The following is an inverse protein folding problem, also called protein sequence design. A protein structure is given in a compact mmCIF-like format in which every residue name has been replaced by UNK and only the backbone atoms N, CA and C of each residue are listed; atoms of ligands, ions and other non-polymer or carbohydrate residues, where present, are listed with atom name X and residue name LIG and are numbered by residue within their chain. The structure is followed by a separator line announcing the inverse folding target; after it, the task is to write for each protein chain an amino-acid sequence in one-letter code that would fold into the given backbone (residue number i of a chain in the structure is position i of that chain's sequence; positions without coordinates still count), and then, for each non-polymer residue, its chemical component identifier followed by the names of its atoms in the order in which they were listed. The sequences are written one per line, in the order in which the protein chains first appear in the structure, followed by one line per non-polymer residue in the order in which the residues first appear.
data_IF_348963257338
#
_entry.id   IF_348963257338
#
_cell.length_a   1.000
_cell.length_b   1.000
_cell.length_c   1.000
_cell.angle_alpha   90.00
_cell.angle_beta   90.00
_cell.angle_gamma   90.00
#
_symmetry.space_group_name_H-M   'P 1'
#
loop_
_entity.id
_entity.type
_entity.pdbx_description
1 polymer ?
#
# COMPACT_ATOMS: atom_id res chain seq x y z
N UNK A 1 15.53 -26.15 30.39
CA UNK A 1 16.64 -25.34 30.02
C UNK A 1 16.81 -25.32 28.58
N UNK A 2 16.37 -23.20 28.02
CA UNK A 2 16.43 -23.24 27.11
C UNK A 2 17.73 -21.80 26.87
N UNK A 3 18.36 -21.69 25.60
CA UNK A 3 19.50 -21.03 25.78
C UNK A 3 18.82 -19.79 24.69
N UNK A 4 19.14 -18.47 24.41
CA UNK A 4 18.83 -17.77 23.93
C UNK A 4 20.33 -17.27 22.35
N UNK A 5 20.02 -16.65 21.42
CA UNK A 5 20.41 -16.57 20.40
C UNK A 5 20.31 -16.04 19.27
N UNK A 6 21.09 -14.87 18.28
CA UNK A 6 20.00 -14.07 17.59
C UNK A 6 20.32 -14.42 16.55
N UNK A 7 19.50 -14.03 15.22
CA UNK A 7 19.10 -14.16 13.83
C UNK A 7 18.32 -13.57 13.07
N UNK A 8 18.80 -12.29 12.80
CA UNK A 8 19.00 -11.04 11.60
C UNK A 8 17.78 -11.16 10.29
N UNK A 9 17.23 -10.71 10.57
CA UNK A 9 16.39 -10.24 9.25
C UNK A 9 15.09 -8.88 9.31
N UNK A 10 14.64 -8.36 8.83
CA UNK A 10 14.38 -7.37 9.42
C UNK A 10 12.79 -7.24 9.83
N UNK A 11 12.07 -7.55 9.04
CA UNK A 11 10.59 -7.61 8.82
C UNK A 11 9.90 -9.16 8.55
N UNK A 12 9.73 -9.45 10.08
CA UNK A 12 8.89 -10.87 10.03
C UNK A 12 8.40 -10.61 11.93
N UNK A 13 6.89 -10.56 11.04
CA UNK A 13 5.81 -10.60 12.72
C UNK A 13 4.73 -12.12 12.55
N UNK A 14 4.87 -12.13 13.62
CA UNK A 14 4.32 -14.01 13.92
C UNK A 14 2.64 -13.52 14.75
N UNK A 15 1.56 -14.55 14.38
CA UNK A 15 1.11 -14.66 15.10
C UNK A 15 0.47 -16.24 15.21
N UNK A 16 0.00 -16.72 16.51
CA UNK A 16 -0.37 -17.55 16.60
C UNK A 16 -2.26 -17.94 16.58
N UNK A 17 -2.83 -19.37 16.62
CA UNK A 17 -1.81 -20.46 16.85
C UNK A 17 -1.49 -22.03 15.51
N UNK A 18 -1.95 -22.77 15.35
CA UNK A 18 -1.43 -23.94 14.47
C UNK A 18 -2.67 -24.17 14.00
N UNK A 19 -2.77 -24.98 12.81
CA UNK A 19 -1.36 -26.19 11.85
C UNK A 19 -0.30 -24.92 11.50
N UNK A 20 0.68 -26.01 11.15
CA UNK A 20 2.09 -25.31 11.08
C UNK A 20 1.90 -25.21 9.21
N UNK A 21 1.13 -24.43 8.77
CA UNK A 21 1.11 -23.63 7.56
C UNK A 21 2.04 -22.65 7.36
N UNK A 22 3.41 -22.70 6.94
CA UNK A 22 4.15 -22.16 6.43
C UNK A 22 4.09 -21.26 4.97
N UNK A 23 3.18 -20.16 4.68
CA UNK A 23 2.69 -19.71 3.22
C UNK A 23 3.63 -19.16 3.04
N UNK A 24 4.04 -19.44 1.76
CA UNK A 24 5.10 -17.86 1.16
C UNK A 24 4.37 -17.53 -0.14
N UNK A 25 4.47 -16.22 -0.40
CA UNK A 25 3.87 -15.14 -1.73
C UNK A 25 4.61 -14.24 -1.59
N UNK A 26 4.49 -14.37 -3.25
CA UNK A 26 5.47 -13.13 -4.22
C UNK A 26 4.44 -11.72 -4.15
N UNK A 27 5.24 -10.22 -3.38
CA UNK A 27 4.26 -9.17 -4.17
C UNK A 27 3.65 -8.70 -2.80
N UNK A 28 3.23 -10.07 -1.81
CA UNK A 28 1.65 -9.40 -0.83
C UNK A 28 1.78 -10.22 0.16
N UNK A 29 1.45 -10.10 0.88
CA UNK A 29 0.93 -11.05 2.72
C UNK A 29 0.51 -12.25 2.13
N UNK A 30 0.67 -13.23 2.45
CA UNK A 30 -0.46 -14.79 2.22
C UNK A 30 -1.71 -14.55 2.54
N UNK A 31 -2.73 -15.06 2.26
CA UNK A 31 -4.27 -15.31 2.71
C UNK A 31 -4.09 -16.26 3.59
N UNK A 32 -3.90 -16.36 5.75
CA UNK A 32 -4.13 -17.62 6.23
C UNK A 32 -5.51 -17.51 6.90
N UNK A 33 -6.48 -18.60 6.73
CA UNK A 33 -6.99 -19.14 7.25
C UNK A 33 -6.70 -19.96 8.53
N UNK A 34 -7.47 -19.78 9.88
CA UNK A 34 -6.53 -20.86 11.23
C UNK A 34 -7.60 -22.04 10.95
N UNK A 35 -8.83 -21.99 10.78
CA UNK A 35 -9.22 -22.45 11.14
C UNK A 35 -10.45 -23.57 9.99
N UNK A 36 -10.06 -23.19 8.98
CA UNK A 36 -10.38 -23.72 7.68
C UNK A 36 -11.65 -23.52 7.01
N UNK A 37 -11.85 -21.66 7.69
CA UNK A 37 -13.12 -21.38 7.75
C UNK A 37 -12.77 -20.23 5.96
N UNK A 38 -13.89 -21.03 5.31
CA UNK A 38 -14.28 -21.00 3.88
C UNK A 38 -14.32 -19.51 3.50
N UNK A 39 -13.58 -18.96 2.50
CA UNK A 39 -13.81 -17.45 2.08
C UNK A 39 -15.22 -17.13 1.44
N UNK A 40 -15.67 -16.02 1.71
CA UNK A 40 -17.13 -15.70 1.10
C UNK A 40 -17.15 -15.91 -0.77
N UNK A 41 -17.49 -16.10 -1.00
CA UNK A 41 -17.97 -16.87 -2.59
C UNK A 41 -17.26 -15.66 -3.42
N UNK A 42 -17.83 -14.50 -3.01
CA UNK A 42 -17.58 -12.93 -3.63
C UNK A 42 -16.22 -12.70 -3.80
N UNK A 43 -15.58 -13.36 -2.74
CA UNK A 43 -13.81 -13.32 -3.20
C UNK A 43 -13.08 -13.60 -4.51
N UNK A 44 -12.53 -12.91 -4.76
CA UNK A 44 -11.97 -13.79 -6.18
C UNK A 44 -10.61 -14.56 -5.92
N UNK A 45 -10.77 -15.49 -6.53
CA UNK A 45 -10.24 -16.78 -6.02
C UNK A 45 -9.28 -17.46 -7.00
N UNK A 46 -9.31 -16.63 -8.35
CA UNK A 46 -8.54 -17.52 -9.53
C UNK A 46 -6.72 -17.22 -8.78
N UNK A 47 -5.82 -18.30 -8.61
CA UNK A 47 -4.48 -17.95 -8.86
C UNK A 47 -4.15 -17.32 -6.85
N UNK A 48 -4.59 -17.93 -5.96
CA UNK A 48 -3.89 -17.65 -5.00
C UNK A 48 -2.52 -18.79 -5.03
N UNK A 49 -1.57 -18.37 -6.08
CA UNK A 49 -0.31 -19.07 -6.15
C UNK A 49 0.86 -18.61 -4.54
N UNK A 50 0.35 -19.12 -3.28
CA UNK A 50 0.98 -19.18 -2.00
C UNK A 50 1.55 -20.42 -2.47
N UNK A 51 2.72 -20.69 -1.72
CA UNK A 51 2.91 -22.17 -1.58
C UNK A 51 3.04 -22.37 -0.09
N UNK A 52 2.67 -23.37 0.28
CA UNK A 52 1.75 -23.57 1.57
C UNK A 52 2.78 -24.74 1.73
N UNK A 53 3.45 -25.07 3.15
CA UNK A 53 4.14 -26.14 3.69
C UNK A 53 4.23 -26.60 5.38
N UNK A 54 3.90 -27.71 5.77
CA UNK A 54 3.54 -28.26 6.80
C UNK A 54 4.81 -28.31 7.60
N UNK A 55 5.59 -28.52 8.46
CA UNK A 55 6.94 -28.62 9.18
C UNK A 55 6.44 -29.10 10.65
N UNK A 56 6.69 -30.09 11.00
CA UNK A 56 6.53 -30.61 12.45
C UNK A 56 8.06 -30.10 13.33
N UNK A 57 8.11 -29.54 14.67
CA UNK A 57 9.11 -29.37 15.24
C UNK A 57 9.45 -30.05 16.08
N UNK A 58 10.53 -30.26 16.43
CA UNK A 58 11.14 -30.93 17.41
C UNK A 58 12.44 -30.34 18.51
N UNK A 59 12.86 -30.64 19.71
CA UNK A 59 13.32 -30.17 20.75
C UNK A 59 15.21 -30.15 20.02
N UNK A 60 15.26 -31.03 19.66
CA UNK A 60 17.00 -30.67 18.84
C UNK A 60 16.33 -31.20 17.55
N UNK A 61 16.14 -30.30 16.81
CA UNK A 61 16.06 -30.33 15.54
C UNK A 61 17.54 -30.09 14.39
N UNK A 62 18.25 -31.64 14.23
CA UNK A 62 19.12 -31.78 13.59
C UNK A 62 18.58 -31.67 11.64
N UNK A 63 17.09 -31.74 11.72
CA UNK A 63 17.38 -31.39 9.58
C UNK A 63 16.40 -30.18 9.87
N UNK A 64 16.86 -29.27 8.54
CA UNK A 64 15.55 -28.72 8.11
C UNK A 64 15.31 -28.78 7.03
N UNK A 65 14.02 -27.78 6.80
CA UNK A 65 13.03 -28.57 5.69
C UNK A 65 12.92 -27.58 4.64
N UNK A 66 13.67 -28.08 3.92
CA UNK A 66 14.20 -27.53 2.43
C UNK A 66 12.71 -27.27 1.65
N UNK A 67 12.91 -25.85 0.77
CA UNK A 67 11.88 -25.67 0.13
C UNK A 67 12.61 -25.35 -1.32
N UNK A 68 12.48 -26.12 -2.56
CA UNK A 68 13.01 -26.31 -3.89
C UNK A 68 11.94 -25.08 -4.29
N UNK A 69 11.94 -23.97 -4.40
CA UNK A 69 11.49 -22.42 -5.43
C UNK A 69 12.27 -22.36 -6.84
N UNK A 70 12.13 -23.00 -7.98
CA UNK A 70 12.27 -23.31 -9.07
C UNK A 70 11.52 -21.86 -9.58
N UNK A 71 12.15 -21.42 -10.69
CA UNK A 71 12.01 -20.12 -11.10
C UNK A 71 11.11 -18.99 -10.96
N UNK A 72 11.56 -18.63 -9.63
CA UNK A 72 11.38 -17.84 -8.72
C UNK A 72 11.18 -16.25 -10.02
N UNK A 73 9.88 -15.34 -8.99
CA UNK A 73 9.56 -14.44 -9.70
C UNK A 73 10.36 -13.10 -8.96
N UNK A 74 10.58 -12.15 -9.61
CA UNK A 74 11.52 -11.01 -9.02
C UNK A 74 10.43 -9.97 -7.78
N UNK A 75 10.82 -9.66 -6.98
CA UNK A 75 10.62 -8.82 -5.96
C UNK A 75 10.25 -9.60 -5.00
N UNK A 76 9.53 -8.48 -4.01
CA UNK A 76 9.49 -9.02 -2.36
C UNK A 76 8.76 -10.39 -2.41
N UNK A 77 9.28 -11.34 -1.40
CA UNK A 77 8.77 -12.45 -0.88
C UNK A 77 8.01 -12.73 0.79
N UNK A 78 7.02 -12.57 0.51
CA UNK A 78 6.52 -12.66 2.28
C UNK A 78 6.07 -14.34 2.83
N UNK A 79 6.73 -13.93 3.69
CA UNK A 79 6.50 -15.58 4.49
C UNK A 79 4.96 -15.22 5.73
N UNK A 80 4.52 -15.99 6.25
CA UNK A 80 4.08 -15.90 7.17
C UNK A 80 3.81 -17.63 8.03
N UNK A 81 4.05 -17.52 9.20
CA UNK A 81 3.81 -19.43 9.68
C UNK A 81 3.24 -18.96 10.84
N UNK A 82 2.31 -19.72 11.35
CA UNK A 82 1.34 -20.26 12.63
C UNK A 82 1.16 -21.67 13.36
N UNK A 83 1.66 -20.99 15.00
CA UNK A 83 1.40 -22.32 15.80
C UNK A 83 1.36 -21.38 17.16
N UNK A 84 0.74 -22.26 18.13
CA UNK A 84 0.39 -23.42 18.43
C UNK A 84 -0.41 -23.21 20.10
N UNK A 85 -1.62 -23.60 20.86
CA UNK A 85 -3.06 -24.02 20.08
C UNK A 85 -2.67 -26.06 20.63
N UNK A 86 -1.90 -26.18 21.41
CA UNK A 86 -1.64 -27.70 21.23
C UNK A 86 -2.66 -28.01 22.51
N UNK A 87 -2.81 -27.69 23.16
CA UNK A 87 -3.66 -28.09 24.37
C UNK A 87 -4.98 -26.82 24.48
N UNK A 88 -6.17 -27.64 24.31
CA UNK A 88 -7.44 -26.77 24.55
C UNK A 88 -8.18 -27.05 25.95
N UNK A 89 -7.65 -27.81 27.12
CA UNK A 89 -7.84 -27.69 28.56
C UNK A 89 -7.09 -26.57 29.39
N UNK A 90 -7.94 -26.34 30.40
CA UNK A 90 -7.60 -25.37 31.34
C UNK A 90 -6.82 -25.58 31.94
N UNK A 91 -5.22 -25.20 31.51
CA UNK A 91 -3.74 -25.57 32.55
C UNK A 91 -4.09 -24.53 33.78
N UNK A 92 -3.91 -25.00 34.88
CA UNK A 92 -4.06 -23.82 36.28
C UNK A 92 -2.76 -22.89 36.01
N UNK A 93 -3.01 -21.63 36.26
CA UNK A 93 -2.13 -20.37 36.10
C UNK A 93 -0.80 -20.35 37.01
N UNK A 94 0.42 -21.18 36.58
CA UNK A 94 1.89 -21.20 37.31
C UNK A 94 1.92 -22.48 36.88
N UNK A 95 1.79 -23.50 36.74
CA UNK A 95 2.15 -24.99 36.20
C UNK A 95 2.56 -25.38 34.83
N UNK A 96 2.24 -24.80 33.75
CA UNK A 96 2.43 -25.07 32.43
C UNK A 96 4.06 -24.26 32.24
N UNK A 97 4.46 -24.92 31.30
CA UNK A 97 5.95 -24.49 31.02
C UNK A 97 5.45 -23.46 29.76
N UNK A 98 6.21 -22.43 29.44
CA UNK A 98 6.29 -21.41 28.67
C UNK A 98 7.62 -21.71 27.66
N UNK A 99 7.25 -22.72 26.64
CA UNK A 99 7.84 -23.01 25.56
C UNK A 99 8.29 -21.34 24.70
N UNK A 100 9.47 -21.46 24.39
CA UNK A 100 9.81 -20.18 23.27
C UNK A 100 10.03 -21.09 22.19
N UNK A 101 9.69 -20.65 20.92
CA UNK A 101 9.47 -21.02 19.77
C UNK A 101 10.49 -20.50 18.86
N UNK A 102 11.52 -20.54 18.46
CA UNK A 102 11.81 -19.40 17.14
C UNK A 102 12.13 -20.14 15.77
N UNK A 103 11.79 -19.78 14.89
CA UNK A 103 12.24 -20.06 13.31
C UNK A 103 12.97 -19.42 12.69
N UNK A 104 13.91 -19.69 12.40
CA UNK A 104 15.07 -19.36 11.06
C UNK A 104 14.87 -20.04 9.99
N UNK A 105 15.14 -19.46 8.68
CA UNK A 105 14.33 -19.11 7.47
C UNK A 105 16.05 -18.50 7.26
N UNK A 106 17.04 -19.65 6.46
CA UNK A 106 17.97 -19.09 5.40
C UNK A 106 17.52 -19.64 3.44
N UNK A 107 17.42 -18.28 2.78
CA UNK A 107 17.29 -18.55 1.39
C UNK A 107 18.38 -19.04 0.90
N UNK A 108 18.75 -19.46 -0.14
CA UNK A 108 20.10 -19.83 -0.75
C UNK A 108 19.28 -20.01 -2.04
N UNK A 109 20.34 -19.34 -3.15
CA UNK A 109 19.70 -18.89 -4.51
C UNK A 109 20.86 -19.70 -5.48
N UNK A 110 20.36 -20.58 -6.73
CA UNK A 110 21.34 -20.63 -7.60
C UNK A 110 21.32 -19.64 -9.04
N UNK A 111 22.04 -18.91 -9.26
CA UNK A 111 21.88 -18.23 -10.60
C UNK A 111 22.07 -19.54 -12.08
N UNK A 112 21.62 -18.68 -13.23
CA UNK A 112 21.52 -19.43 -14.75
C UNK A 112 22.38 -18.36 -15.38
N UNK A 113 23.08 -18.81 -15.54
CA UNK A 113 24.25 -17.13 -16.07
C UNK A 113 24.37 -17.00 -17.50
N UNK A 114 24.83 -16.60 -18.55
CA UNK A 114 25.43 -16.30 -19.69
C UNK A 114 23.99 -16.44 -20.68
N UNK A 115 22.44 -16.39 -20.23
CA UNK A 115 21.43 -16.65 -20.91
C UNK A 115 21.55 -15.07 -21.56
N UNK A 116 21.40 -15.54 -22.84
CA UNK A 116 21.55 -14.54 -24.18
C UNK A 116 20.30 -13.71 -24.29
N UNK A 117 20.79 -12.66 -25.26
CA UNK A 117 19.81 -12.10 -25.47
C UNK A 117 18.92 -12.28 -26.91
N UNK A 118 17.46 -12.13 -26.93
CA UNK A 118 17.20 -11.76 -28.31
C UNK A 118 16.63 -10.37 -28.53
N UNK A 119 16.83 -9.87 -29.51
CA UNK A 119 16.91 -8.12 -29.72
C UNK A 119 15.28 -8.54 -30.44
N UNK A 120 14.77 -7.27 -30.11
CA UNK A 120 13.33 -7.02 -30.67
C UNK A 120 13.30 -6.10 -31.93
N UNK A 121 12.61 -6.99 -32.95
CA UNK A 121 12.30 -6.26 -34.52
C UNK A 121 13.26 -7.34 -35.61
N UNK A 122 14.53 -7.42 -34.58
CA UNK A 122 15.26 -8.47 -35.69
C UNK A 122 15.21 -9.95 -35.67
N UNK A 123 15.83 -10.47 -37.00
CA UNK A 123 15.45 -12.26 -37.00
C UNK A 123 17.20 -12.43 -36.06
N UNK A 124 17.34 -13.67 -35.86
CA UNK A 124 18.80 -14.41 -34.99
C UNK A 124 18.26 -15.65 -35.47
N UNK A 125 19.43 -15.96 -35.39
CA UNK A 125 19.93 -17.42 -35.55
C UNK A 125 20.85 -17.61 -34.21
N UNK A 126 20.18 -18.61 -33.14
CA UNK A 126 20.56 -19.28 -32.21
C UNK A 126 21.04 -20.77 -32.15
N UNK A 127 22.46 -21.00 -31.67
CA UNK A 127 22.56 -22.35 -31.78
C UNK A 127 22.40 -22.58 -30.03
N UNK A 128 22.32 -24.09 -29.48
CA UNK A 128 22.08 -24.79 -28.57
C UNK A 128 22.91 -25.24 -27.62
N UNK A 129 23.47 -24.75 -26.51
CA UNK A 129 24.60 -25.20 -25.89
C UNK A 129 24.53 -26.83 -25.27
N UNK A 130 22.99 -26.33 -24.49
CA UNK A 130 22.88 -27.76 -24.41
C UNK A 130 21.50 -28.43 -24.27
N UNK A 131 21.04 -29.41 -23.86
CA UNK A 131 19.94 -30.06 -24.07
C UNK A 131 18.63 -29.20 -23.04
N UNK A 132 18.84 -27.96 -22.60
CA UNK A 132 17.95 -27.43 -21.56
C UNK A 132 19.18 -25.44 -22.07
N UNK A 133 18.16 -24.73 -22.81
CA UNK A 133 18.73 -23.31 -22.90
C UNK A 133 17.27 -22.12 -22.73
N UNK A 134 17.99 -21.43 -21.99
CA UNK A 134 17.08 -20.25 -21.88
C UNK A 134 17.65 -19.10 -22.80
N UNK A 135 16.81 -18.08 -22.80
CA UNK A 135 17.02 -16.71 -23.74
C UNK A 135 15.98 -15.77 -23.27
N UNK A 136 16.69 -14.58 -23.09
CA UNK A 136 15.81 -13.63 -22.07
C UNK A 136 15.71 -12.38 -23.56
N UNK A 137 14.70 -11.72 -23.11
CA UNK A 137 13.82 -10.93 -24.05
C UNK A 137 13.71 -9.41 -23.23
N UNK A 138 14.07 -8.60 -23.58
CA UNK A 138 13.79 -7.09 -23.18
C UNK A 138 12.48 -6.58 -23.84
N UNK A 139 10.94 -6.25 -22.86
CA UNK A 139 9.86 -5.88 -23.97
C UNK A 139 10.07 -4.64 -23.22
N UNK A 140 10.10 -3.40 -23.80
CA UNK A 140 9.84 -1.76 -22.84
C UNK A 140 8.28 -1.80 -22.80
N UNK A 141 8.85 -0.39 -22.18
CA UNK A 141 7.00 0.17 -21.69
C UNK A 141 6.79 0.99 -23.38
N UNK A 142 5.30 0.76 -23.79
CA UNK A 142 4.52 1.02 -24.45
C UNK A 142 4.36 -0.18 -25.95
N UNK A 143 5.07 -1.04 -25.90
CA UNK A 143 4.57 -2.34 -26.46
C UNK A 143 3.28 -2.92 -26.17
N UNK A 144 2.47 -3.19 -26.94
CA UNK A 144 0.96 -3.66 -26.80
C UNK A 144 0.69 -4.67 -26.55
N UNK A 145 1.69 -5.36 -27.31
CA UNK A 145 1.48 -6.99 -28.02
C UNK A 145 2.96 -7.30 -28.76
N UNK A 146 3.11 -8.33 -28.47
CA UNK A 146 4.19 -8.93 -29.25
C UNK A 146 4.16 -10.35 -29.93
N UNK A 147 4.91 -10.73 -30.42
CA UNK A 147 4.70 -12.05 -31.38
C UNK A 147 6.11 -12.78 -31.69
N UNK A 148 6.35 -13.37 -31.04
CA UNK A 148 7.63 -14.31 -31.02
C UNK A 148 7.52 -15.42 -31.85
N UNK A 149 8.34 -15.45 -33.32
CA UNK A 149 8.05 -16.53 -34.21
C UNK A 149 9.59 -17.48 -33.77
N UNK A 150 9.27 -18.86 -33.97
CA UNK A 150 10.82 -19.83 -33.89
C UNK A 150 10.50 -20.45 -35.27
N UNK A 151 11.62 -20.76 -35.89
CA UNK A 151 11.36 -21.64 -37.33
C UNK A 151 12.97 -22.27 -37.73
N UNK A 152 12.74 -22.95 -38.77
CA UNK A 152 14.04 -23.53 -39.73
C UNK A 152 15.02 -23.83 -38.51
N UNK A 153 14.48 -24.59 -37.58
CA UNK A 153 15.14 -25.78 -36.42
C UNK A 153 16.14 -26.70 -36.87
N UNK A 154 17.12 -26.73 -37.19
CA UNK A 154 17.78 -28.06 -37.36
C UNK A 154 19.11 -28.89 -36.43
N UNK A 155 19.02 -30.03 -36.58
CA UNK A 155 20.26 -30.78 -35.69
C UNK A 155 21.76 -30.47 -36.37
N UNK A 156 22.78 -30.03 -35.20
CA UNK A 156 24.15 -29.52 -36.37
C UNK A 156 24.80 -31.08 -36.03
N UNK A 157 24.58 -31.80 -35.40
CA UNK A 157 25.14 -33.61 -35.57
C UNK A 157 24.01 -34.15 -35.83
N UNK A 158 24.80 -34.51 -37.46
CA UNK A 158 23.89 -35.94 -38.12
C UNK A 158 24.43 -36.92 -37.88
N UNK A 159 23.00 -37.36 -36.94
CA UNK A 159 22.77 -38.69 -36.81
C UNK A 159 22.02 -38.78 -37.81
N UNK A 160 21.19 -39.76 -38.28
CA UNK A 160 20.37 -40.52 -38.88
C UNK A 160 19.06 -40.45 -38.11
N UNK A 161 18.56 -39.85 -37.70
CA UNK A 161 17.17 -39.43 -36.91
C UNK A 161 16.05 -39.12 -37.65
N UNK A 162 14.87 -39.56 -37.58
CA UNK A 162 13.21 -39.86 -38.66
C UNK A 162 13.20 -37.87 -38.75
N UNK A 163 12.71 -38.02 -39.56
CA UNK A 163 12.47 -36.30 -40.41
C UNK A 163 11.64 -36.08 -39.16
N UNK A 164 10.86 -36.79 -39.07
CA UNK A 164 9.36 -36.87 -38.25
C UNK A 164 9.53 -36.31 -36.86
N UNK A 165 10.46 -36.83 -36.19
CA UNK A 165 11.24 -36.29 -34.95
C UNK A 165 10.94 -34.80 -34.56
N UNK A 166 10.75 -34.46 -33.26
CA UNK A 166 10.57 -33.10 -32.98
C UNK A 166 12.36 -32.54 -32.55
N UNK A 167 12.56 -31.53 -33.21
CA UNK A 167 14.18 -30.97 -33.37
C UNK A 167 13.96 -30.01 -32.08
N UNK A 168 12.95 -29.32 -31.48
CA UNK A 168 12.09 -28.91 -30.26
C UNK A 168 11.52 -29.25 -29.56
N UNK A 169 11.62 -30.52 -28.43
CA UNK A 169 10.97 -31.32 -27.74
C UNK A 169 9.86 -30.36 -26.90
N UNK A 170 10.67 -29.58 -26.48
CA UNK A 170 9.45 -29.04 -25.67
C UNK A 170 10.03 -27.16 -25.77
N UNK A 171 9.60 -25.92 -25.83
CA UNK A 171 9.69 -24.39 -25.91
C UNK A 171 8.42 -24.01 -25.05
N UNK A 172 8.77 -23.36 -24.25
CA UNK A 172 7.99 -22.42 -23.18
C UNK A 172 8.30 -21.02 -23.12
N UNK A 173 7.43 -20.20 -23.17
CA UNK A 173 7.67 -18.50 -23.19
C UNK A 173 6.45 -17.91 -21.47
N UNK A 174 7.84 -17.55 -20.36
CA UNK A 174 7.28 -16.98 -19.20
C UNK A 174 7.88 -15.16 -19.44
N UNK A 175 6.51 -14.28 -18.77
CA UNK A 175 7.27 -12.99 -18.28
C UNK A 175 7.50 -13.24 -16.85
N UNK A 176 8.64 -11.97 -16.46
CA UNK A 176 9.02 -12.16 -15.22
C UNK A 176 9.55 -13.06 -14.44
N UNK A 177 9.83 -14.24 -14.75
CA UNK A 177 10.24 -15.68 -14.09
C UNK A 177 11.16 -16.51 -15.17
N UNK A 178 11.91 -17.32 -15.18
CA UNK A 178 12.16 -18.51 -15.84
C UNK A 178 11.15 -19.59 -15.74
N UNK A 179 10.54 -20.06 -16.97
CA UNK A 179 9.31 -20.98 -17.69
C UNK A 179 10.33 -22.36 -16.48
N UNK A 180 9.27 -23.32 -15.85
CA UNK A 180 9.23 -24.69 -15.58
C UNK A 180 8.84 -25.45 -16.18
N UNK A 181 9.69 -26.37 -16.85
CA UNK A 181 8.92 -27.66 -16.70
C UNK A 181 7.96 -28.91 -15.83
N UNK A 182 6.75 -28.04 -15.19
CA UNK A 182 6.38 -29.17 -14.41
C UNK A 182 5.04 -29.79 -14.53
N UNK A 183 5.63 -31.41 -14.96
CA UNK A 183 4.34 -32.15 -15.01
C UNK A 183 3.36 -32.48 -14.53
N UNK A 184 2.82 -31.82 -13.21
CA UNK A 184 1.24 -31.42 -12.91
C UNK A 184 0.73 -30.08 -13.44
N UNK A 185 1.47 -28.95 -14.27
CA UNK A 185 1.06 -27.79 -14.55
C UNK A 185 1.20 -27.08 -15.67
N UNK A 186 0.99 -28.76 -16.56
CA UNK A 186 1.30 -28.70 -18.29
C UNK A 186 -0.04 -27.36 -19.01
N UNK A 187 0.57 -26.18 -18.73
CA UNK A 187 0.15 -25.20 -19.24
C UNK A 187 1.00 -25.38 -20.83
N UNK A 188 0.53 -24.80 -21.72
CA UNK A 188 0.70 -25.75 -23.13
C UNK A 188 2.36 -25.98 -23.75
N UNK A 189 2.98 -26.84 -23.11
CA UNK A 189 4.41 -27.54 -23.68
C UNK A 189 3.79 -27.52 -25.40
N UNK A 190 4.68 -26.49 -25.82
CA UNK A 190 4.64 -26.64 -27.97
C UNK A 190 6.06 -27.45 -27.93
N UNK A 191 5.78 -28.16 -28.79
CA UNK A 191 7.06 -29.20 -29.92
C UNK A 191 7.21 -28.02 -31.22
N UNK A 192 8.51 -28.41 -31.71
CA UNK A 192 8.74 -27.66 -33.42
C UNK A 192 9.61 -29.26 -34.41
N UNK A 193 9.12 -29.43 -35.25
CA UNK A 193 9.76 -30.10 -35.88
C UNK A 193 10.48 -29.25 -36.95
N UNK A 194 11.77 -29.66 -37.69
CA UNK A 194 12.36 -28.88 -38.84
C UNK A 194 12.00 -28.29 -39.70
N UNK A 195 10.40 -28.76 -40.81
CA UNK A 195 9.92 -28.14 -41.81
C UNK A 195 9.18 -26.83 -40.28
N UNK A 196 8.39 -26.93 -39.21
CA UNK A 196 7.72 -26.21 -38.85
C UNK A 196 7.94 -25.06 -38.19
N UNK A 197 7.19 -23.85 -38.43
CA UNK A 197 7.02 -22.47 -37.38
C UNK A 197 6.39 -22.72 -36.50
N UNK A 198 6.26 -22.04 -35.40
CA UNK A 198 5.69 -21.34 -34.50
C UNK A 198 5.39 -20.31 -33.90
N UNK A 199 4.55 -19.93 -33.63
CA UNK A 199 4.37 -18.17 -32.74
C UNK A 199 3.53 -18.01 -31.57
N UNK A 200 4.29 -17.56 -30.41
CA UNK A 200 3.64 -17.14 -29.37
C UNK A 200 2.99 -15.79 -29.45
N UNK A 201 2.19 -15.93 -29.12
CA UNK A 201 1.71 -14.34 -29.18
C UNK A 201 0.96 -13.77 -27.86
N UNK A 202 1.92 -12.85 -27.08
CA UNK A 202 1.51 -12.68 -25.95
C UNK A 202 0.67 -10.74 -26.40
N UNK A 203 -0.46 -10.76 -25.73
CA UNK A 203 -1.48 -9.80 -25.84
C UNK A 203 -1.78 -8.82 -24.54
N UNK A 204 -1.16 -8.95 -23.22
CA UNK A 204 -0.89 -7.84 -22.01
C UNK A 204 -0.07 -7.81 -21.68
N UNK A 205 1.75 -7.24 -22.30
CA UNK A 205 2.74 -8.27 -21.88
C UNK A 205 3.22 -7.14 -20.37
N UNK A 206 4.14 -7.69 -19.56
CA UNK A 206 4.99 -6.84 -19.14
C UNK A 206 5.15 -5.73 -19.11
N UNK A 207 4.85 -4.28 -18.56
CA UNK A 207 6.00 -3.40 -19.07
C UNK A 207 7.28 -3.09 -18.28
N UNK A 208 8.42 -2.95 -19.16
CA UNK A 208 9.68 -2.85 -18.71
C UNK A 208 10.15 -3.92 -17.79
N UNK A 209 10.00 -5.17 -18.75
CA UNK A 209 9.97 -6.78 -18.23
C UNK A 209 10.80 -7.84 -18.93
N UNK A 210 11.37 -8.16 -18.37
CA UNK A 210 12.23 -9.05 -19.28
C UNK A 210 10.56 -10.41 -19.41
N UNK A 211 11.05 -10.86 -20.28
CA UNK A 211 10.37 -12.25 -20.69
C UNK A 211 11.47 -13.35 -20.89
N UNK A 212 11.24 -14.51 -20.83
CA UNK A 212 11.81 -16.05 -20.83
C UNK A 212 11.39 -17.00 -21.82
N UNK A 213 12.55 -17.14 -22.75
CA UNK A 213 12.11 -18.22 -23.28
C UNK A 213 12.80 -19.65 -22.96
N UNK A 214 12.16 -20.68 -22.58
CA UNK A 214 12.70 -21.94 -22.33
C UNK A 214 12.79 -22.78 -23.66
N UNK A 215 14.07 -23.40 -24.24
CA UNK A 215 14.13 -24.37 -25.15
C UNK A 215 14.71 -25.79 -24.31
N UNK A 216 13.96 -27.02 -25.04
CA UNK A 216 14.62 -28.05 -24.84
C UNK A 216 14.73 -28.89 -25.94
N UNK A 217 16.13 -29.69 -26.38
CA UNK A 217 16.00 -30.35 -27.35
C UNK A 217 17.02 -31.56 -27.13
N UNK A 218 17.08 -32.72 -28.07
CA UNK A 218 17.83 -33.75 -27.35
C UNK A 218 19.13 -34.02 -27.82
N UNK A 219 19.24 -32.27 -28.48
CA UNK A 219 20.75 -32.76 -29.05
C UNK A 219 21.36 -31.10 -29.61
N UNK A 220 22.56 -30.46 -30.38
CA UNK A 220 22.66 -29.66 -30.44
C UNK A 220 21.79 -29.04 -31.64
N UNK A 221 20.86 -27.71 -31.26
CA UNK A 221 20.03 -27.30 -33.14
C UNK A 221 20.39 -26.05 -33.13
N UNK A 222 20.55 -25.55 -34.15
CA UNK A 222 20.82 -24.64 -34.68
C UNK A 222 19.00 -23.79 -35.14
N UNK A 223 18.71 -22.80 -34.84
CA UNK A 223 17.18 -22.07 -35.30
C UNK A 223 17.30 -20.99 -35.02
N UNK A 224 15.80 -20.57 -36.02
CA UNK A 224 15.69 -18.93 -35.98
C UNK A 224 14.78 -18.60 -35.19
N UNK A 225 14.73 -17.08 -35.01
CA UNK A 225 13.89 -16.13 -34.08
C UNK A 225 13.72 -14.80 -34.08
N UNK A 226 12.67 -14.81 -34.24
CA UNK A 226 11.90 -12.89 -34.06
C UNK A 226 11.51 -12.61 -33.68
N UNK A 227 11.26 -11.43 -32.61
CA UNK A 227 9.72 -10.83 -31.94
C UNK A 227 9.88 -9.42 -33.23
N UNK A 228 8.44 -9.65 -33.31
CA UNK A 228 7.33 -8.80 -33.85
C UNK A 228 7.07 -8.00 -32.60
N UNK A 229 7.18 -6.51 -32.28
CA UNK A 229 6.57 -5.59 -31.11
C UNK A 229 5.04 -5.35 -32.04
N UNK A 230 4.19 -4.95 -31.21
CA UNK A 230 2.94 -4.48 -31.89
C UNK A 230 2.80 -2.61 -31.31
N UNK A 231 3.32 -1.73 -31.16
CA UNK A 231 3.39 -0.77 -30.80
C UNK A 231 1.98 0.36 -31.33
N UNK A 232 1.65 0.35 -30.90
CA UNK A 232 -0.24 0.97 -31.28
C UNK A 232 -0.63 2.49 -31.01
N UNK A 233 -0.38 3.38 -31.99
CA UNK A 233 -0.67 4.93 -31.49
C UNK A 233 -2.20 5.35 -30.96
N UNK A 234 -2.98 4.16 -30.34
CA UNK A 234 -3.91 4.86 -29.75
C UNK A 234 -3.87 4.90 -28.47
N UNK A 235 -4.40 6.01 -28.06
CA UNK A 235 -4.52 6.37 -26.55
C UNK A 235 -5.65 6.24 -25.69
N UNK A 236 -5.40 5.53 -24.55
CA UNK A 236 -6.86 5.39 -23.58
C UNK A 236 -7.13 6.69 -22.92
N UNK A 237 -8.28 6.87 -22.56
CA UNK A 237 -8.90 7.71 -21.89
C UNK A 237 -9.60 6.90 -20.67
N UNK A 238 -9.42 7.10 -19.31
CA UNK A 238 -10.58 6.50 -18.42
C UNK A 238 -10.73 7.73 -18.03
N UNK A 239 -12.39 7.68 -18.03
CA UNK A 239 -12.83 8.80 -17.17
C UNK A 239 -13.91 7.93 -15.59
N UNK A 240 -13.27 8.88 -14.58
CA UNK A 240 -14.38 7.66 -13.45
C UNK A 240 -15.11 9.03 -12.92
N UNK A 241 -16.22 8.51 -12.61
CA UNK A 241 -17.29 9.03 -12.08
C UNK A 241 -17.32 8.76 -10.66
N UNK A 242 -17.37 10.01 -9.33
CA UNK A 242 -18.10 9.44 -7.92
C UNK A 242 -18.85 10.12 -7.52
N UNK A 243 -19.62 9.31 -7.38
CA UNK A 243 -21.36 10.22 -6.47
C UNK A 243 -21.79 9.17 -5.01
N UNK A 244 -22.12 9.83 -4.29
CA UNK A 244 -22.75 9.79 -3.25
C UNK A 244 -24.47 9.36 -3.19
N UNK A 245 -24.99 8.00 -2.71
CA UNK A 245 -26.36 7.56 -2.17
C UNK A 245 -26.63 7.18 -3.58
N UNK A 246 -26.18 7.72 -4.90
CA UNK A 246 -27.13 7.40 -6.05
C UNK A 246 -25.82 7.11 -7.13
N UNK A 247 -25.65 5.55 -7.85
CA UNK A 247 -25.13 5.12 -8.95
C UNK A 247 -25.25 6.87 -10.26
N UNK A 248 -24.22 7.11 -10.38
CA UNK A 248 -23.45 8.21 -11.29
C UNK A 248 -24.19 7.79 -12.66
N UNK A 249 -25.21 8.98 -13.36
CA UNK A 249 -25.47 9.16 -14.79
C UNK A 249 -24.45 9.31 -15.81
N UNK A 250 -23.69 9.00 -16.65
CA UNK A 250 -22.85 9.15 -18.15
C UNK A 250 -23.90 10.34 -18.77
N UNK A 251 -23.68 11.07 -19.06
CA UNK A 251 -23.82 12.13 -20.02
C UNK A 251 -23.61 11.46 -21.46
N UNK A 252 -24.38 12.32 -22.25
CA UNK A 252 -24.48 12.10 -24.13
C UNK A 252 -22.72 12.17 -24.89
N UNK A 253 -22.08 12.36 -24.21
CA UNK A 253 -20.52 12.68 -24.68
C UNK A 253 -19.84 12.03 -23.84
N UNK A 254 -19.57 10.76 -23.15
CA UNK A 254 -19.71 10.19 -21.95
C UNK A 254 -19.17 10.64 -20.76
N UNK A 255 -19.20 12.14 -20.63
CA UNK A 255 -18.62 12.74 -19.28
C UNK A 255 -19.74 12.20 -18.07
N UNK A 256 -19.10 12.68 -16.73
CA UNK A 256 -19.68 12.83 -15.60
C UNK A 256 -20.61 13.73 -15.66
N UNK A 257 -21.83 13.77 -14.94
CA UNK A 257 -23.33 15.22 -14.80
C UNK A 257 -22.44 16.02 -13.67
N UNK A 258 -22.95 17.10 -14.27
CA UNK A 258 -22.40 18.24 -13.33
C UNK A 258 -22.19 18.09 -11.54
N UNK A 259 -23.56 17.20 -10.98
CA UNK A 259 -22.87 16.83 -9.46
C UNK A 259 -22.11 15.95 -9.16
N UNK A 260 -21.37 15.10 -10.07
CA UNK A 260 -20.51 14.18 -9.41
C UNK A 260 -19.52 14.74 -9.55
N UNK A 261 -18.36 13.87 -8.89
CA UNK A 261 -17.09 14.62 -9.02
C UNK A 261 -16.54 13.50 -9.73
N UNK A 262 -15.39 14.40 -10.87
CA UNK A 262 -14.87 13.39 -12.00
C UNK A 262 -13.52 13.18 -11.91
N UNK A 263 -12.56 12.41 -12.42
CA UNK A 263 -11.11 12.28 -12.89
C UNK A 263 -10.60 11.71 -13.54
N UNK A 264 -9.72 11.80 -14.50
CA UNK A 264 -9.34 11.63 -15.78
C UNK A 264 -7.51 11.29 -15.65
N UNK A 265 -8.01 9.46 -16.28
CA UNK A 265 -6.56 8.69 -16.24
C UNK A 265 -6.24 8.88 -18.12
N UNK A 266 -4.91 8.96 -18.84
CA UNK A 266 -4.46 8.86 -19.99
C UNK A 266 -3.37 8.34 -19.70
N UNK A 267 -3.57 7.10 -21.35
CA UNK A 267 -2.15 6.41 -21.45
C UNK A 267 -1.26 7.30 -21.91
N UNK A 268 -1.34 8.56 -22.23
CA UNK A 268 -0.01 8.93 -22.87
C UNK A 268 0.80 10.63 -21.95
N UNK A 269 -0.05 10.70 -20.98
CA UNK A 269 0.22 12.18 -20.16
C UNK A 269 -0.02 11.77 -18.85
N UNK A 270 -1.08 11.09 -18.37
CA UNK A 270 -1.18 10.41 -16.42
C UNK A 270 -1.29 9.24 -16.95
N UNK A 271 -0.81 8.28 -16.01
CA UNK A 271 -0.56 7.05 -15.86
C UNK A 271 -0.92 6.75 -14.31
N UNK A 272 -0.58 7.86 -13.35
CA UNK A 272 -0.89 7.94 -12.17
C UNK A 272 -2.03 9.49 -11.82
N UNK A 273 -3.11 9.04 -11.02
CA UNK A 273 -3.72 10.33 -10.69
C UNK A 273 -4.38 10.18 -9.00
N UNK A 274 -3.98 11.35 -8.18
CA UNK A 274 -4.76 10.61 -6.97
C UNK A 274 -6.09 12.04 -6.42
N UNK A 275 -6.74 11.63 -6.10
CA UNK A 275 -8.14 12.21 -6.08
C UNK A 275 -8.75 11.90 -4.38
N UNK A 276 -8.92 13.27 -3.70
CA UNK A 276 -8.50 13.17 -1.93
C UNK A 276 -10.50 13.55 -1.80
N UNK A 277 -11.67 13.01 -1.25
CA UNK A 277 -12.42 13.76 -0.68
C UNK A 277 -12.29 14.31 0.98
N UNK A 278 -12.14 15.19 1.19
CA UNK A 278 -11.92 16.11 1.97
C UNK A 278 -12.95 15.53 3.59
N UNK A 279 -13.34 15.32 4.42
CA UNK A 279 -14.33 14.90 5.43
C UNK A 279 -15.55 13.71 4.31
N UNK A 280 -15.55 12.85 4.01
CA UNK A 280 -16.23 12.47 3.56
C UNK A 280 -17.69 12.40 4.20
N UNK A 281 -18.52 12.47 3.82
CA UNK A 281 -20.46 12.17 4.30
C UNK A 281 -20.49 10.51 4.45
N UNK A 282 -20.67 10.01 5.59
CA UNK A 282 -21.29 8.78 5.79
C UNK A 282 -22.59 8.69 5.08
N UNK A 283 -22.07 7.49 4.29
CA UNK A 283 -23.24 6.85 3.14
C UNK A 283 -22.04 5.92 2.32
N UNK A 284 -23.15 5.10 1.04
CA UNK A 284 -22.70 4.31 0.19
C UNK A 284 -22.05 5.60 -0.92
N UNK A 285 -20.85 5.12 -1.25
CA UNK A 285 -20.07 6.00 -2.80
C UNK A 285 -20.12 4.77 -3.82
N UNK A 286 -20.60 5.31 -4.79
CA UNK A 286 -20.56 4.49 -6.63
C UNK A 286 -20.06 4.83 -7.49
N UNK A 287 -19.01 4.65 -7.64
CA UNK A 287 -17.59 4.69 -8.82
C UNK A 287 -17.45 3.78 -9.89
N UNK A 288 -18.18 4.76 -11.19
CA UNK A 288 -18.15 3.97 -12.58
C UNK A 288 -16.67 5.10 -13.19
N UNK A 289 -16.14 3.72 -13.37
CA UNK A 289 -15.41 4.14 -14.98
C UNK A 289 -16.36 3.98 -16.12
N UNK A 290 -15.22 4.63 -16.92
CA UNK A 290 -15.79 4.51 -18.44
C UNK A 290 -14.61 4.71 -19.43
N UNK A 291 -14.79 4.20 -20.09
CA UNK A 291 -12.88 3.70 -21.12
C UNK A 291 -13.42 4.63 -22.77
N UNK A 292 -12.60 5.56 -23.30
CA UNK A 292 -13.17 6.35 -24.68
C UNK A 292 -11.26 5.86 -25.41
N UNK A 293 -11.64 5.29 -26.55
CA UNK A 293 -9.91 4.85 -27.31
C UNK A 293 -9.75 6.17 -28.11
N UNK A 294 -8.61 6.85 -28.32
CA UNK A 294 -8.70 7.96 -29.30
C UNK A 294 -7.48 7.56 -30.23
N UNK A 295 -7.94 7.78 -31.49
CA UNK A 295 -6.51 7.55 -32.30
C UNK A 295 -5.70 8.46 -32.41
N UNK A 296 -4.34 8.64 -32.94
CA UNK A 296 -3.54 9.63 -33.02
C UNK A 296 -4.28 11.47 -34.24
N UNK A 297 -5.36 10.66 -34.68
CA UNK A 297 -5.50 11.72 -35.33
C UNK A 297 -6.99 12.76 -34.05
N UNK A 298 -6.92 12.58 -32.80
CA UNK A 298 -8.02 13.00 -31.75
C UNK A 298 -9.28 12.61 -32.21
N UNK A 299 -9.39 11.60 -32.40
CA UNK A 299 -11.21 10.78 -32.89
C UNK A 299 -10.95 10.03 -32.21
N UNK A 300 -12.38 9.55 -31.72
CA UNK A 300 -12.73 8.32 -30.84
C UNK A 300 -12.86 7.06 -31.74
N UNK A 301 -12.66 5.83 -31.78
CA UNK A 301 -12.70 4.95 -32.20
C UNK A 301 -12.91 3.85 -31.42
N UNK A 302 -13.46 2.98 -31.76
CA UNK A 302 -13.45 1.51 -31.24
C UNK A 302 -12.10 1.30 -30.45
N UNK A 303 -12.00 0.61 -28.98
CA UNK A 303 -10.93 -0.22 -28.48
C UNK A 303 -10.66 -1.18 -29.15
N UNK A 304 -9.60 -1.31 -29.51
CA UNK A 304 -9.14 -2.61 -30.33
C UNK A 304 -8.11 -3.38 -28.95
N UNK A 305 -8.16 -2.85 -27.93
CA UNK A 305 -7.82 -3.62 -26.68
C UNK A 305 -8.72 -4.66 -26.06
N UNK A 306 -8.50 -6.12 -25.82
CA UNK A 306 -9.14 -7.30 -25.34
C UNK A 306 -10.00 -6.88 -24.41
N UNK A 307 -8.57 -6.51 -23.09
CA UNK A 307 -8.89 -5.89 -21.70
C UNK A 307 -8.21 -4.94 -21.14
N UNK A 308 -8.19 -4.41 -20.20
CA UNK A 308 -7.65 -3.20 -19.66
C UNK A 308 -7.62 -3.62 -18.54
N UNK A 309 -6.32 -3.32 -17.44
CA UNK A 309 -6.34 -3.45 -16.11
C UNK A 309 -6.12 -2.55 -15.27
N UNK A 310 -7.11 -1.87 -14.80
CA UNK A 310 -6.90 -0.41 -14.22
C UNK A 310 -7.06 -0.94 -12.45
N UNK A 311 -5.67 -0.62 -11.73
CA UNK A 311 -5.46 -0.61 -10.48
C UNK A 311 -6.30 0.81 -9.41
N UNK A 312 -7.29 0.49 -8.96
CA UNK A 312 -7.80 1.44 -8.10
C UNK A 312 -7.50 1.22 -6.80
N UNK A 313 -6.52 2.12 -5.86
CA UNK A 313 -6.26 1.72 -4.74
C UNK A 313 -7.21 2.87 -3.99
N UNK A 314 -7.52 2.50 -3.15
CA UNK A 314 -9.06 3.41 -1.96
C UNK A 314 -8.66 3.03 -1.02
N UNK A 315 -7.90 4.34 -0.01
CA UNK A 315 -7.69 4.21 1.49
C UNK A 315 -8.21 5.50 1.81
N UNK A 316 -8.90 5.06 3.37
CA UNK A 316 -9.49 6.43 3.86
C UNK A 316 -7.74 6.79 4.81
N UNK A 317 -7.70 7.88 5.38
CA UNK A 317 -6.42 8.34 5.68
C UNK A 317 -7.14 9.13 7.15
N UNK A 318 -6.52 9.60 8.31
CA UNK A 318 -6.73 10.44 8.90
C UNK A 318 -6.57 11.74 8.24
N UNK A 319 -4.86 12.04 8.58
CA UNK A 319 -4.98 13.57 7.89
C UNK A 319 -3.96 13.36 6.33
N UNK A 320 -4.30 14.08 5.46
CA UNK A 320 -4.21 14.52 3.86
C UNK A 320 -2.88 14.10 3.81
N UNK A 321 -1.53 14.37 4.08
CA UNK A 321 -0.09 14.22 3.97
C UNK A 321 0.18 12.79 3.93
N UNK A 322 1.79 12.01 3.81
CA UNK A 322 2.06 11.11 4.02
C UNK A 322 2.53 11.07 5.68
N UNK A 323 2.60 9.67 5.76
CA UNK A 323 2.26 8.87 6.88
C UNK A 323 2.76 9.61 7.91
N UNK A 324 4.40 10.08 7.49
CA UNK A 324 5.40 10.86 8.53
C UNK A 324 4.87 11.98 8.78
N UNK A 325 4.58 12.79 7.82
CA UNK A 325 4.11 14.65 8.72
C UNK A 325 2.41 14.58 7.73
N UNK A 326 1.62 13.94 8.67
CA UNK A 326 0.52 14.29 8.22
C UNK A 326 -0.46 15.61 8.10
N UNK A 327 0.25 16.25 8.66
CA UNK A 327 -0.21 17.96 8.54
C UNK A 327 1.41 18.55 8.05
N UNK A 328 2.17 18.18 7.13
CA UNK A 328 3.30 18.70 6.56
C UNK A 328 4.01 19.33 7.64
N UNK A 329 4.99 20.40 7.43
CA UNK A 329 5.91 21.00 8.68
C UNK A 329 4.64 21.96 9.32
N UNK A 330 3.60 22.35 9.19
CA UNK A 330 3.04 23.59 9.53
C UNK A 330 2.04 23.03 10.78
N UNK A 331 1.64 22.08 10.98
CA UNK A 331 0.88 21.69 11.96
C UNK A 331 0.80 20.08 12.60
N UNK A 332 -0.20 19.23 13.62
CA UNK A 332 -0.13 18.21 13.95
C UNK A 332 -1.23 17.57 13.98
N UNK A 333 -1.70 16.43 12.73
CA UNK A 333 -2.72 15.62 13.44
C UNK A 333 -3.32 15.54 14.22
N UNK A 334 -4.38 15.86 14.72
CA UNK A 334 -4.69 15.53 16.23
C UNK A 334 -6.51 14.59 15.74
N UNK A 335 -6.34 13.16 16.55
CA UNK A 335 -7.43 12.36 16.73
C UNK A 335 -8.39 13.13 17.73
N UNK A 336 -9.53 13.27 17.15
CA UNK A 336 -10.74 13.94 18.08
C UNK A 336 -12.02 13.44 18.51
N UNK A 337 -12.19 12.52 19.18
CA UNK A 337 -13.94 11.63 20.21
C UNK A 337 -14.56 12.79 20.67
N UNK A 338 -15.31 13.16 19.74
CA UNK A 338 -16.65 13.77 20.50
C UNK A 338 -18.03 12.80 20.72
N UNK A 339 -18.49 12.44 21.53
CA UNK A 339 -19.24 11.23 22.11
C UNK A 339 -19.40 9.86 21.10
N UNK A 340 -19.89 9.88 19.80
CA UNK A 340 -20.06 8.94 18.74
C UNK A 340 -19.00 9.57 17.34
N UNK A 341 -18.72 10.39 17.40
CA UNK A 341 -17.93 10.93 16.15
C UNK A 341 -16.25 10.87 16.06
N UNK A 342 -15.75 10.43 15.87
CA UNK A 342 -14.59 10.21 15.49
C UNK A 342 -14.06 10.72 14.40
N UNK A 343 -13.57 11.69 14.55
CA UNK A 343 -12.52 11.98 13.59
C UNK A 343 -11.11 13.10 13.44
N UNK A 344 -10.45 13.08 12.60
CA UNK A 344 -8.98 13.51 12.53
C UNK A 344 -8.98 14.80 11.97
N UNK A 345 -8.11 15.85 12.36
CA UNK A 345 -7.82 17.56 11.63
C UNK A 345 -6.38 17.66 12.23
N UNK A 346 -6.23 19.06 10.92
CA UNK A 346 -4.93 19.31 11.43
C UNK A 346 -5.23 20.42 12.39
N UNK A 347 -4.21 20.34 13.58
CA UNK A 347 -3.77 21.57 14.27
C UNK A 347 -2.73 22.32 14.15
N UNK A 348 -2.62 23.68 13.00
CA UNK A 348 -2.00 24.16 12.73
C UNK A 348 -1.13 25.42 13.88
N UNK A 349 0.39 25.55 13.56
CA UNK A 349 1.17 26.16 14.48
C UNK A 349 0.71 27.72 13.57
N UNK A 350 1.12 28.91 14.68
CA UNK A 350 0.87 30.49 14.39
C UNK A 350 1.38 30.72 13.23
N UNK A 351 0.44 31.36 12.44
CA UNK A 351 0.51 31.67 11.43
C UNK A 351 0.30 31.19 10.16
N UNK A 352 -0.06 29.68 10.21
CA UNK A 352 -0.88 28.91 9.44
C UNK A 352 -1.94 28.79 9.77
N UNK A 353 -2.96 28.25 8.89
CA UNK A 353 -4.44 27.90 8.77
C UNK A 353 -4.84 27.43 7.42
N UNK A 354 -5.91 27.00 7.29
CA UNK A 354 -6.59 26.11 6.19
C UNK A 354 -6.64 24.76 7.14
N UNK A 355 -7.05 23.34 6.14
CA UNK A 355 -7.63 22.07 6.62
C UNK A 355 -6.38 21.39 6.41
N UNK A 356 -5.19 21.88 5.90
CA UNK A 356 -3.31 21.02 5.50
C UNK A 356 -2.70 21.94 6.42
N UNK A 357 -3.07 22.85 7.40
CA UNK A 357 -2.23 23.77 7.38
C UNK A 357 -1.25 24.56 6.31
N UNK A 358 -1.53 24.52 5.36
CA UNK A 358 -0.52 25.59 3.96
C UNK A 358 -1.10 27.01 3.62
N UNK A 359 -2.35 27.29 4.40
CA UNK A 359 -2.58 28.63 4.20
C UNK A 359 -1.94 29.63 5.42
N UNK A 360 -1.17 30.81 4.80
CA UNK A 360 -0.93 31.48 5.65
C UNK A 360 -1.84 32.87 6.26
N UNK A 361 -2.06 32.80 7.52
CA UNK A 361 -2.53 33.48 8.04
C UNK A 361 -1.70 34.89 8.55
N UNK A 362 -2.99 36.16 7.69
CA UNK A 362 -2.28 37.35 7.88
C UNK A 362 -2.19 37.62 9.26
N UNK A 363 -1.36 38.59 10.07
CA UNK A 363 -0.83 38.80 11.17
C UNK A 363 -1.61 39.35 12.00
N UNK A 364 -2.74 40.13 11.54
CA UNK A 364 -3.74 41.27 11.88
C UNK A 364 -4.54 40.74 13.44
N UNK A 365 -4.90 39.36 13.33
CA UNK A 365 -5.84 39.17 14.31
C UNK A 365 -5.11 38.71 15.05
N UNK A 366 -3.87 38.59 15.07
CA UNK A 366 -2.70 38.45 16.47
C UNK A 366 -2.38 39.69 17.70
N UNK A 367 -3.02 40.68 17.11
CA UNK A 367 -2.27 42.17 17.38
C UNK A 367 -3.25 42.20 18.47
N UNK A 368 -4.63 42.55 17.41
CA UNK A 368 -6.10 42.89 18.36
C UNK A 368 -6.33 41.67 19.82
N UNK A 369 -5.98 40.34 19.49
CA UNK A 369 -6.07 39.71 20.84
C UNK A 369 -5.43 39.59 21.75
N UNK A 370 -3.59 40.50 21.35
CA UNK A 370 -2.74 40.64 22.42
C UNK A 370 -3.42 42.14 23.26
N UNK A 371 -3.82 42.92 22.64
CA UNK A 371 -4.28 44.17 23.22
C UNK A 371 -5.67 43.85 24.05
N UNK A 372 -6.68 43.38 23.84
CA UNK A 372 -7.47 42.65 24.62
C UNK A 372 -7.25 42.36 25.89
N UNK A 373 -6.19 41.10 25.82
CA UNK A 373 -5.89 40.61 26.87
C UNK A 373 -4.87 41.61 28.07
N UNK A 374 -4.13 41.90 27.43
CA UNK A 374 -3.76 43.01 28.30
C UNK A 374 -4.85 44.00 28.75
N UNK A 375 -5.80 44.65 28.45
CA UNK A 375 -6.67 45.71 28.82
C UNK A 375 -7.63 44.74 29.29
N UNK A 376 -8.08 43.60 29.61
CA UNK A 376 -8.43 43.05 30.41
C UNK A 376 -7.86 42.64 31.66
N UNK A 377 -6.82 42.23 31.79
CA UNK A 377 -5.51 41.82 33.00
C UNK A 377 -5.55 43.38 33.67
N UNK A 378 -5.27 44.40 33.14
CA UNK A 378 -5.51 46.26 33.79
C UNK A 378 -6.34 46.42 34.21
N UNK A 379 -7.66 45.95 33.69
CA UNK A 379 -9.18 46.05 34.27
C UNK A 379 -8.86 45.72 35.81
N UNK A 380 -8.46 44.41 36.11
CA UNK A 380 -8.71 44.16 37.49
C UNK A 380 -7.64 44.77 38.76
N UNK A 381 -6.78 46.02 38.11
CA UNK A 381 -5.85 46.54 38.95
C UNK A 381 -7.06 47.37 39.41
N UNK A 382 -8.13 47.87 38.96
CA UNK A 382 -9.06 48.29 39.89
C UNK A 382 -9.62 47.63 41.47
N UNK A 383 -9.21 46.42 41.57
CA UNK A 383 -9.51 45.70 42.93
C UNK A 383 -8.27 46.23 43.76
N UNK A 384 -7.23 47.28 43.40
CA UNK A 384 -6.45 47.80 44.23
C UNK A 384 -6.92 49.04 45.53
N UNK A 385 -7.87 50.05 44.90
CA UNK A 385 -8.19 51.02 45.86
C UNK A 385 -9.22 50.02 47.16
N UNK A 386 -10.17 49.17 46.77
CA UNK A 386 -10.84 48.31 48.00
C UNK A 386 -10.03 47.71 48.53
N UNK A 387 -8.68 46.77 48.03
CA UNK A 387 -7.89 45.96 49.34
C UNK A 387 -7.21 47.16 49.80
N UNK A 388 -6.39 48.10 49.32
CA UNK A 388 -6.01 49.57 50.43
C UNK A 388 -6.50 49.96 51.50
N UNK A 389 -8.33 50.15 51.12
CA UNK A 389 -9.45 50.42 51.70
C UNK A 389 -9.71 49.96 52.92
N UNK A 390 -9.55 48.41 52.45
CA UNK A 390 -9.86 47.17 53.66
C UNK A 390 -8.67 47.55 54.40
N UNK A 391 -7.75 47.02 53.89
CA UNK A 391 -6.54 47.26 55.09
C UNK A 391 -6.19 48.10 55.88
N UNK A 392 -6.77 49.62 55.44
CA UNK A 392 -6.63 50.84 56.23
C UNK A 392 -7.77 50.95 57.24
N UNK A 393 -8.71 50.01 56.82
CA UNK A 393 -9.62 50.04 58.02
C UNK A 393 -9.54 48.54 59.36
N UNK A 394 -8.66 47.40 59.00
CA UNK A 394 -8.55 46.62 59.69
C UNK A 394 -9.17 45.55 59.30
N UNK A 395 -9.95 45.26 58.03
CA UNK A 395 -10.54 44.51 57.31
C UNK A 395 -10.07 43.01 56.67
N UNK A 396 -9.28 42.43 57.09
CA UNK A 396 -8.67 41.80 56.43
C UNK A 396 -9.22 40.49 55.93
N UNK A 397 -10.22 40.01 56.32
CA UNK A 397 -10.94 39.30 55.50
C UNK A 397 -11.03 39.55 53.97
N UNK A 398 -12.33 41.04 53.75
CA UNK A 398 -12.26 40.88 52.67
C UNK A 398 -11.15 41.85 52.06
N UNK A 399 -10.33 42.13 52.85
CA UNK A 399 -8.94 42.44 52.04
C UNK A 399 -8.52 41.69 51.34
N UNK A 400 -8.22 40.16 51.83
CA UNK A 400 -8.08 39.00 51.44
C UNK A 400 -8.95 38.44 50.11
N UNK A 401 -10.27 38.80 50.56
CA UNK A 401 -10.98 38.26 49.42
C UNK A 401 -10.71 38.61 48.25
N UNK A 402 -10.96 40.24 48.14
CA UNK A 402 -10.84 40.93 46.97
C UNK A 402 -8.97 40.82 46.43
N UNK A 403 -7.92 40.92 46.94
CA UNK A 403 -6.69 40.02 46.64
C UNK A 403 -6.71 38.67 46.02
N UNK A 404 -7.53 37.67 46.42
CA UNK A 404 -7.73 36.32 45.59
C UNK A 404 -8.32 37.15 44.67
N UNK A 405 -9.88 37.33 44.56
CA UNK A 405 -10.43 37.17 42.90
C UNK A 405 -9.70 38.57 41.83
N UNK A 406 -8.76 39.26 42.54
CA UNK A 406 -7.91 40.28 41.44
C UNK A 406 -6.89 39.42 40.61
N UNK A 407 -6.34 37.92 41.61
CA UNK A 407 -5.23 36.80 41.13
C UNK A 407 -6.30 36.34 40.23
N UNK A 408 -6.85 35.74 40.75
CA UNK A 408 -7.96 34.48 40.11
C UNK A 408 -8.31 35.12 38.37
N UNK A 409 -8.89 35.82 38.52
CA UNK A 409 -9.31 36.80 37.55
C UNK A 409 -8.48 36.83 36.53
N UNK A 410 -7.22 37.50 36.78
CA UNK A 410 -6.31 37.91 35.88
C UNK A 410 -5.57 36.60 35.31
N UNK A 411 -5.43 35.37 35.76
CA UNK A 411 -4.71 34.24 35.73
C UNK A 411 -5.89 33.60 34.74
N UNK A 412 -7.10 33.33 34.62
CA UNK A 412 -8.16 33.45 33.68
C UNK A 412 -8.04 34.06 32.78
N UNK A 413 -8.25 35.52 32.72
CA UNK A 413 -7.63 36.19 31.28
C UNK A 413 -6.60 35.36 30.46
N UNK A 414 -5.73 35.53 31.45
CA UNK A 414 -4.31 34.92 30.82
C UNK A 414 -4.68 33.70 29.86
N UNK A 415 -5.01 32.63 30.53
CA UNK A 415 -5.60 31.29 30.02
C UNK A 415 -6.33 31.69 28.70
N UNK A 416 -7.52 32.04 28.96
CA UNK A 416 -8.68 32.23 28.13
C UNK A 416 -8.39 32.80 26.16
N UNK A 417 -7.47 33.41 26.10
CA UNK A 417 -7.37 34.43 24.95
C UNK A 417 -6.30 34.06 23.89
N UNK A 418 -5.65 32.47 24.34
CA UNK A 418 -4.59 32.37 23.89
C UNK A 418 -4.31 30.71 23.84
N UNK A 419 -5.48 29.83 23.65
CA UNK A 419 -5.57 28.33 23.77
C UNK A 419 -4.54 27.92 24.93
N UNK A 420 -4.99 28.59 26.07
CA UNK A 420 -4.26 27.96 27.01
C UNK A 420 -2.67 27.87 26.75
N UNK A 421 -2.14 28.89 26.17
CA UNK A 421 -0.03 28.74 26.00
C UNK A 421 0.15 29.42 27.31
N UNK A 422 -0.40 30.58 27.88
CA UNK A 422 0.26 30.72 29.11
C UNK A 422 -0.28 30.23 30.39
N UNK A 423 -1.16 29.28 30.43
CA UNK A 423 -1.86 29.12 31.47
C UNK A 423 -1.21 28.03 32.21
N UNK A 424 -0.60 28.24 33.55
CA UNK A 424 0.11 27.85 34.43
C UNK A 424 -1.02 26.76 35.38
N UNK A 425 -2.06 26.95 35.11
CA UNK A 425 -3.43 25.64 35.67
C UNK A 425 -4.08 24.97 34.81
N UNK A 426 -4.72 24.32 34.97
CA UNK A 426 -5.97 23.32 34.12
C UNK A 426 -6.95 24.31 34.41
N UNK A 427 -7.92 24.52 33.35
CA UNK A 427 -9.35 25.25 33.44
C UNK A 427 -10.65 24.75 34.84
N UNK A 428 -10.13 23.59 35.21
CA UNK A 428 -11.22 22.78 36.33
C UNK A 428 -10.89 24.06 37.72
N UNK A 429 -10.14 24.19 37.92
CA UNK A 429 -9.22 25.45 38.86
C UNK A 429 -9.61 26.75 39.22
N UNK A 430 -9.77 27.22 37.73
CA UNK A 430 -10.09 28.74 37.48
C UNK A 430 -11.81 28.91 38.22
N UNK A 431 -12.45 28.04 38.82
CA UNK A 431 -13.93 28.08 39.20
C UNK A 431 -14.06 28.03 40.35
N UNK A 432 -12.97 28.54 40.82
CA UNK A 432 -12.73 29.20 42.24
C UNK A 432 -13.03 30.86 42.17
N UNK A 433 -13.06 31.64 41.18
CA UNK A 433 -13.22 32.95 40.56
C UNK A 433 -14.72 33.27 41.01
N UNK A 434 -15.76 32.59 40.31
CA UNK A 434 -16.79 32.20 40.80
C UNK A 434 -17.12 32.33 42.28
N UNK A 435 -16.30 31.39 43.63
CA UNK A 435 -16.76 31.12 44.61
C UNK A 435 -16.43 32.19 45.09
N UNK A 436 -15.31 32.81 44.80
CA UNK A 436 -14.85 34.16 45.83
C UNK A 436 -15.61 35.41 45.34
N UNK A 437 -16.38 35.59 44.04
CA UNK A 437 -17.53 36.56 43.89
C UNK A 437 -18.78 36.27 44.57
N UNK A 438 -19.03 35.07 45.03
CA UNK A 438 -20.40 34.89 45.71
C UNK A 438 -20.13 35.74 47.16
N UNK A 439 -18.81 35.45 47.79
CA UNK A 439 -18.73 35.48 49.39
C UNK A 439 -18.56 37.50 49.57
N UNK A 440 -18.30 38.14 48.37
CA UNK A 440 -18.57 39.15 48.45
C UNK A 440 -20.00 39.98 48.07
N UNK A 441 -20.74 39.11 48.02
CA UNK A 441 -22.28 39.79 47.25
C UNK A 441 -23.43 39.49 49.26
N UNK A 442 -22.80 38.73 50.03
CA UNK A 442 -23.37 38.46 50.99
C UNK A 442 -22.93 38.33 52.35
N UNK A 443 -22.08 39.71 52.55
CA UNK A 443 -22.30 40.69 54.16
C UNK A 443 -22.29 41.99 53.87
#
# INVERSE_FOLDING_TARGET
MCLELHGILPHLWMIQPVNHGKHLKVGSYPKITLNNGIFPTSAYTKQDDSIVITTTTTYQQKNATILPVYGPQSGDWFVAAYMSYWDERVQQQGLGHKCRYSIGTVALWSQVDNIENISVGYQMTFQTSTTTTYYKIYIPSGVWSFRLSVWNCNFLLHNIQDIREPCIETMSLKGRALPILNHLYRKESKYLTTNASYTFTELSPYEDSYYYLLVISKSVIEFNVKVLPSIQHQSALITICIQRDRIPKLGNLHSCQSETLSMNLSSLNKHNTNFSIVYPQPGTWYIISHMICYNWNGKSVHCQYGEISMIMNVRIRKCIFSDQKPCGNHGICQEIQKNVLHYATCNCFKGYTGWDCTDISNTITAISSFMSAMLLILSNAFFIPAIYIAIKRKLYAEGLVYLATMLFSSLYHACDQNGGQFCIVKYEVCYIDLFCSFFIFQN
#
